data_IF_046891482629
#
_entry.id   IF_046891482629
#
_cell.length_a   1.000
_cell.length_b   1.000
_cell.length_c   1.000
_cell.angle_alpha   90.00
_cell.angle_beta   90.00
_cell.angle_gamma   90.00
#
_symmetry.space_group_name_H-M   'P 1'
#
loop_
_entity.id
_entity.type
_entity.pdbx_description
1 polymer ?
#
# COMPACT_ATOMS: atom_id res chain seq x y z
N UNK A 1 -16.43 14.38 22.99
CA UNK A 1 -16.53 12.82 22.00
C UNK A 1 -16.90 13.44 20.76
N UNK A 2 -17.12 14.68 19.93
CA UNK A 2 -17.69 15.02 19.22
C UNK A 2 -15.98 15.26 18.60
N UNK A 3 -15.33 16.13 18.85
CA UNK A 3 -14.40 16.26 18.25
C UNK A 3 -13.28 14.60 18.00
N UNK A 4 -13.42 13.89 19.21
CA UNK A 4 -12.58 12.73 19.04
C UNK A 4 -13.32 11.80 17.04
N UNK A 5 -14.42 12.33 17.32
CA UNK A 5 -15.43 11.41 15.96
C UNK A 5 -14.88 12.29 14.73
N UNK A 6 -14.41 13.84 14.54
CA UNK A 6 -14.06 14.66 13.65
C UNK A 6 -12.71 14.16 13.28
N UNK A 7 -12.01 13.87 14.33
CA UNK A 7 -10.76 14.04 14.56
C UNK A 7 -10.24 12.60 13.41
N UNK A 8 -10.89 11.06 14.08
CA UNK A 8 -11.36 10.46 13.36
C UNK A 8 -11.46 9.85 11.76
N UNK A 9 -12.37 10.86 11.39
CA UNK A 9 -12.88 10.94 9.97
C UNK A 9 -11.79 11.87 9.36
N UNK A 10 -11.15 13.05 9.97
CA UNK A 10 -10.25 13.73 9.64
C UNK A 10 -9.14 12.68 8.87
N UNK A 11 -8.59 12.04 10.18
CA UNK A 11 -7.31 11.01 9.40
C UNK A 11 -7.20 10.00 8.46
N UNK A 12 -9.02 9.50 8.39
CA UNK A 12 -9.12 8.74 7.41
C UNK A 12 -9.56 9.19 6.14
N UNK A 13 -9.90 10.49 6.34
CA UNK A 13 -9.63 11.05 4.62
C UNK A 13 -8.65 11.53 4.01
N UNK A 14 -7.27 12.01 5.31
CA UNK A 14 -5.68 11.95 5.23
C UNK A 14 -5.11 10.83 4.76
N UNK A 15 -5.96 9.40 5.33
CA UNK A 15 -5.22 8.20 5.03
C UNK A 15 -5.65 7.76 3.16
N UNK A 16 -7.09 8.51 2.59
CA UNK A 16 -7.15 8.05 1.41
C UNK A 16 -6.75 9.01 0.60
N UNK A 17 -6.47 10.45 0.70
CA UNK A 17 -5.37 10.95 -0.09
C UNK A 17 -3.89 10.51 -0.15
N UNK A 18 -3.26 10.01 1.30
CA UNK A 18 -2.21 9.43 1.30
C UNK A 18 -1.96 8.64 -0.05
N UNK A 19 -3.14 7.53 0.00
CA UNK A 19 -2.89 6.27 -0.54
C UNK A 19 -3.35 6.91 -2.23
N UNK A 20 -3.95 7.85 -3.05
CA UNK A 20 -3.91 8.31 -3.59
C UNK A 20 -3.01 8.67 -4.37
N UNK A 21 -2.63 9.79 -3.73
CA UNK A 21 -0.82 10.25 -4.18
C UNK A 21 -0.21 9.57 -4.01
N UNK A 22 -0.13 7.81 -3.41
CA UNK A 22 1.27 7.19 -3.27
C UNK A 22 2.27 7.59 -1.86
N UNK A 23 1.82 8.70 -1.39
CA UNK A 23 2.93 8.84 -0.28
C UNK A 23 2.43 7.98 0.41
N UNK A 24 3.31 7.12 0.81
CA UNK A 24 3.23 5.78 1.40
C UNK A 24 3.98 6.38 2.96
N UNK A 25 4.75 7.05 3.05
CA UNK A 25 5.72 7.77 4.44
C UNK A 25 4.69 8.47 5.33
N UNK A 26 3.75 8.59 5.37
CA UNK A 26 2.72 9.31 6.23
C UNK A 26 1.79 8.10 6.42
N UNK A 27 1.84 7.13 6.04
CA UNK A 27 0.16 6.11 6.23
C UNK A 27 0.21 5.31 6.93
N UNK A 28 1.79 4.92 7.67
CA UNK A 28 1.73 4.70 9.11
C UNK A 28 1.65 5.12 9.93
N UNK A 29 2.16 6.27 10.11
CA UNK A 29 1.78 7.85 11.19
C UNK A 29 0.33 7.82 10.92
N UNK A 30 -0.57 7.81 10.50
CA UNK A 30 -2.31 8.06 10.02
C UNK A 30 -2.52 6.98 10.71
N UNK A 31 -2.23 5.45 10.22
CA UNK A 31 -3.02 4.72 10.50
C UNK A 31 -2.94 4.21 12.15
N UNK A 32 -1.44 4.47 12.96
CA UNK A 32 -1.39 4.12 14.04
C UNK A 32 -2.11 5.45 15.06
N UNK A 33 -1.88 6.93 14.54
CA UNK A 33 -3.13 8.11 15.16
C UNK A 33 -4.76 7.62 15.33
N UNK A 34 -5.19 6.91 13.89
CA UNK A 34 -6.06 6.71 13.96
C UNK A 34 -6.56 5.18 14.77
N UNK A 35 -5.38 4.34 15.58
CA UNK A 35 -5.64 3.27 16.40
C UNK A 35 -6.02 4.00 17.29
N UNK A 36 -4.74 4.37 17.67
CA UNK A 36 -5.05 5.31 19.16
C UNK A 36 -6.40 6.18 19.70
N UNK A 37 -6.74 6.78 18.68
CA UNK A 37 -8.37 7.35 19.01
C UNK A 37 -9.55 5.97 19.47
N UNK A 38 -9.50 5.15 19.04
CA UNK A 38 -10.16 4.27 18.75
C UNK A 38 -9.28 3.14 20.75
N UNK A 39 -8.13 3.05 20.91
CA UNK A 39 -7.37 2.22 21.95
C UNK A 39 -8.02 3.35 23.36
N UNK A 40 -8.24 4.75 23.08
CA UNK A 40 -8.47 6.22 23.97
C UNK A 40 -10.25 5.53 24.80
N UNK A 41 -10.79 4.65 23.60
CA UNK A 41 -12.19 5.02 24.37
C UNK A 41 -12.81 3.85 24.85
N UNK A 42 -13.48 4.11 25.81
CA UNK A 42 -14.21 3.74 26.79
C UNK A 42 -15.10 2.65 26.56
N UNK A 43 -16.19 3.61 25.88
CA UNK A 43 -17.56 3.28 25.35
C UNK A 43 -17.71 3.37 24.02
N UNK A 44 -17.27 2.18 23.30
CA UNK A 44 -17.35 2.32 22.14
C UNK A 44 -18.47 2.14 21.59
N UNK A 45 -19.92 1.91 21.93
CA UNK A 45 -20.66 1.91 21.25
C UNK A 45 -21.53 3.14 21.13
N UNK A 46 -21.66 4.18 21.79
CA UNK A 46 -21.84 5.62 21.40
C UNK A 46 -20.97 5.90 20.57
N UNK A 47 -19.67 5.55 20.62
CA UNK A 47 -18.54 6.13 19.87
C UNK A 47 -18.77 5.30 17.92
N UNK A 48 -19.20 4.42 17.90
CA UNK A 48 -19.49 3.67 16.46
C UNK A 48 -20.43 4.11 16.19
N UNK A 49 -21.89 4.33 16.61
CA UNK A 49 -22.96 4.50 16.10
C UNK A 49 -22.54 5.99 15.28
N UNK A 50 -21.80 7.09 16.45
CA UNK A 50 -21.72 8.16 15.41
C UNK A 50 -20.78 8.43 14.25
N UNK A 51 -19.80 7.30 14.42
CA UNK A 51 -18.84 7.37 13.44
C UNK A 51 -19.50 6.48 12.12
N UNK A 52 -20.57 5.64 12.64
CA UNK A 52 -21.36 5.28 11.40
C UNK A 52 -22.22 6.40 10.30
N UNK A 53 -23.02 6.92 11.31
CA UNK A 53 -23.79 8.53 10.81
C UNK A 53 -22.51 9.42 10.57
N UNK A 54 -21.82 9.69 10.70
CA UNK A 54 -20.90 10.32 10.01
C UNK A 54 -19.82 10.19 8.41
N UNK A 55 -20.41 8.20 7.72
CA UNK A 55 -20.17 8.07 6.89
C UNK A 55 -18.89 7.01 7.02
N UNK A 56 -18.37 6.97 8.10
CA UNK A 56 -17.05 6.26 8.20
C UNK A 56 -16.80 4.89 7.32
N UNK A 57 -18.02 4.25 7.33
CA UNK A 57 -18.04 2.80 6.59
C UNK A 57 -17.38 3.38 4.57
N UNK A 58 -18.26 4.23 4.08
CA UNK A 58 -18.08 4.07 2.80
C UNK A 58 -16.17 4.68 2.63
N UNK A 59 -15.65 5.64 3.98
CA UNK A 59 -14.49 5.62 4.01
C UNK A 59 -13.22 5.01 3.92
N UNK A 60 -13.97 3.56 4.96
CA UNK A 60 -13.20 2.36 5.15
C UNK A 60 -13.10 1.85 4.40
N UNK A 61 -13.71 1.55 3.34
CA UNK A 61 -14.20 0.89 1.97
C UNK A 61 -13.37 1.44 1.21
N UNK A 62 -13.62 2.56 0.96
CA UNK A 62 -12.83 3.34 -0.12
C UNK A 62 -10.85 2.83 0.08
N UNK A 63 -10.45 3.08 1.50
CA UNK A 63 -9.12 3.12 2.29
C UNK A 63 -8.62 1.43 1.44
N UNK A 64 -9.65 0.38 1.83
CA UNK A 64 -9.35 -1.11 1.78
C UNK A 64 -9.00 -1.28 0.19
N UNK A 65 -10.09 -0.43 -0.99
CA UNK A 65 -9.67 -0.59 -2.11
C UNK A 65 -8.14 -0.17 -2.40
N UNK A 66 -8.56 1.35 -2.35
CA UNK A 66 -7.08 1.84 -2.71
C UNK A 66 -5.89 0.92 -2.31
N UNK A 67 -5.51 0.28 -0.86
CA UNK A 67 -4.84 -0.52 -0.49
C UNK A 67 -5.16 -1.60 -1.10
N UNK A 68 -5.54 -2.51 -1.76
CA UNK A 68 -6.12 -3.60 -2.47
C UNK A 68 -5.19 -3.34 -4.26
N UNK A 69 -5.48 -2.04 -4.30
CA UNK A 69 -4.70 -1.58 -5.94
C UNK A 69 -3.52 -1.48 -5.51
N UNK A 70 -3.38 -0.83 -4.58
CA UNK A 70 -1.80 -0.53 -4.90
C UNK A 70 -0.80 -1.46 -4.16
N UNK A 71 -1.30 -2.59 -3.41
CA UNK A 71 -0.37 -4.10 -3.34
C UNK A 71 -0.48 -4.69 -5.19
N UNK A 72 -1.86 -4.66 -5.89
CA UNK A 72 -1.96 -5.21 -7.09
C UNK A 72 -0.63 -4.33 -7.91
N UNK A 73 -0.56 -3.35 -7.95
CA UNK A 73 0.36 -2.41 -8.94
C UNK A 73 1.83 -3.28 -8.37
N UNK A 74 2.37 -3.00 -7.00
CA UNK A 74 3.31 -3.42 -6.70
C UNK A 74 3.59 -5.00 -6.83
N UNK A 75 3.03 -5.75 -6.69
CA UNK A 75 2.77 -6.98 -6.96
C UNK A 75 3.76 -7.45 -9.01
N UNK A 76 2.95 -6.58 -9.37
CA UNK A 76 2.80 -6.73 -11.29
C UNK A 76 4.46 -5.85 -11.18
N UNK A 77 4.61 -4.61 -10.49
CA UNK A 77 6.29 -4.39 -10.24
C UNK A 77 7.23 -5.24 -10.19
N UNK A 78 7.14 -6.23 -8.99
CA UNK A 78 8.12 -7.00 -8.97
C UNK A 78 8.17 -7.95 -9.76
N UNK A 79 7.03 -8.58 -9.65
CA UNK A 79 6.78 -9.74 -10.86
C UNK A 79 7.56 -9.43 -12.10
N UNK A 80 7.27 -8.27 -13.32
CA UNK A 80 7.93 -7.62 -14.20
C UNK A 80 9.60 -6.97 -14.00
N UNK A 81 9.93 -7.14 -12.68
CA UNK A 81 11.68 -6.86 -12.03
C UNK A 81 12.46 -7.86 -12.36
N UNK A 82 11.78 -9.01 -11.94
CA UNK A 82 12.01 -10.57 -12.03
C UNK A 82 12.45 -10.74 -13.57
N UNK A 83 11.35 -10.60 -14.07
CA UNK A 83 11.19 -11.35 -15.91
C UNK A 83 12.62 -10.51 -16.29
N UNK A 84 12.81 -8.73 -16.12
CA UNK A 84 13.46 -8.51 -16.62
C UNK A 84 15.00 -9.13 -16.41
N UNK A 85 15.03 -9.03 -14.59
CA UNK A 85 16.53 -9.74 -14.25
C UNK A 85 16.99 -11.02 -15.36
N UNK A 86 15.87 -11.99 -15.13
CA UNK A 86 16.21 -13.23 -15.67
C UNK A 86 16.28 -13.29 -17.17
N UNK A 87 16.07 -12.06 -17.93
CA UNK A 87 16.29 -11.52 -19.75
C UNK A 87 17.24 -11.22 -19.05
N UNK A 88 18.32 -10.56 -19.08
CA UNK A 88 19.25 -10.13 -18.77
C UNK A 88 20.37 -11.01 -18.52
N UNK A 89 20.04 -11.93 -17.86
CA UNK A 89 20.34 -13.29 -17.53
C UNK A 89 21.10 -14.35 -18.36
N UNK A 90 19.98 -14.27 -19.00
CA UNK A 90 19.82 -14.88 -20.05
C UNK A 90 20.36 -14.43 -21.37
N UNK A 91 20.38 -13.35 -21.96
CA UNK A 91 21.19 -12.45 -22.74
C UNK A 91 22.67 -12.37 -22.58
N UNK A 92 22.80 -12.20 -21.21
CA UNK A 92 24.38 -12.04 -20.86
C UNK A 92 24.63 -13.65 -21.02
N UNK A 93 24.07 -14.62 -20.57
CA UNK A 93 24.94 -16.61 -20.40
C UNK A 93 24.95 -16.79 -22.01
N UNK A 94 24.03 -15.92 -23.35
CA UNK A 94 23.96 -16.72 -24.56
C UNK A 94 25.27 -16.04 -24.85
N UNK A 95 25.74 -14.50 -24.91
CA UNK A 95 27.04 -13.99 -24.69
C UNK A 95 27.67 -14.60 -24.37
N UNK A 96 28.41 -14.93 -23.25
CA UNK A 96 29.43 -15.62 -22.94
C UNK A 96 29.21 -16.80 -23.54
N UNK A 97 28.56 -18.23 -23.79
CA UNK A 97 28.37 -18.79 -24.38
C UNK A 97 28.21 -18.99 -25.46
N UNK A 98 28.16 -18.07 -26.52
CA UNK A 98 28.92 -17.96 -27.72
C UNK A 98 30.11 -17.18 -27.86
N UNK A 99 30.95 -16.43 -27.46
CA UNK A 99 32.08 -15.89 -27.17
C UNK A 99 33.11 -17.27 -26.87
N UNK A 100 32.60 -18.44 -25.78
CA UNK A 100 33.10 -19.55 -25.92
C UNK A 100 33.76 -20.55 -26.87
N UNK A 101 32.66 -20.52 -27.98
CA UNK A 101 32.27 -21.32 -29.24
C UNK A 101 33.53 -20.66 -29.96
N UNK A 102 33.41 -19.32 -29.97
CA UNK A 102 34.57 -18.82 -31.36
C UNK A 102 36.00 -18.72 -30.58
N UNK A 103 36.14 -19.02 -29.20
CA UNK A 103 37.49 -19.28 -28.52
C UNK A 103 37.93 -20.32 -28.39
N UNK A 104 36.78 -21.42 -28.74
CA UNK A 104 37.60 -23.36 -28.80
C UNK A 104 38.32 -23.13 -30.39
N UNK A 105 39.58 -23.08 -30.13
CA UNK A 105 40.24 -23.59 -31.46
C UNK A 105 39.71 -25.06 -31.48
N UNK A 106 40.01 -25.33 -32.61
CA UNK A 106 39.65 -26.95 -33.30
C UNK A 106 41.24 -27.29 -33.82
#
# INVERSE_FOLDING_TARGET
MTEKISLYKEISLQIVESLKNEDIYILEKLLNKRQEILDKQIDNNEFKFKLINEGIIDIDRQIEELLKDNMSKIKQEIKEYRLSKQVNNSYMNYINKNLNIFNKKV
#
